data_IF_499934719297
#
_entry.id   IF_499934719297
#
_cell.length_a   1.000
_cell.length_b   1.000
_cell.length_c   1.000
_cell.angle_alpha   90.00
_cell.angle_beta   90.00
_cell.angle_gamma   90.00
#
_symmetry.space_group_name_H-M   'P 1'
#
loop_
_entity.id
_entity.type
_entity.pdbx_description
1 polymer ?
#
# COMPACT_ATOMS: atom_id res chain seq x y z
N UNK A 1 0.63 24.51 -14.30
CA UNK A 1 -0.38 24.18 -13.01
C UNK A 1 -2.04 23.41 -13.65
N UNK A 2 -1.76 23.24 -14.82
CA UNK A 2 -3.36 22.38 -15.44
C UNK A 2 -3.33 20.85 -15.10
N UNK A 3 -1.81 20.12 -14.81
CA UNK A 3 -1.95 18.68 -14.25
C UNK A 3 -2.27 18.45 -13.14
N UNK A 4 -2.20 19.36 -11.99
CA UNK A 4 -2.72 19.47 -10.53
C UNK A 4 -4.38 19.29 -10.69
N UNK A 5 -5.08 19.68 -11.59
CA UNK A 5 -6.50 19.85 -11.14
C UNK A 5 -7.23 18.57 -12.08
N UNK A 6 -6.87 18.04 -12.84
CA UNK A 6 -6.75 16.40 -13.04
C UNK A 6 -6.68 15.28 -12.24
N UNK A 7 -5.52 15.44 -11.27
CA UNK A 7 -5.34 14.52 -10.13
C UNK A 7 -6.40 14.48 -9.17
N UNK A 8 -6.38 15.76 -8.70
CA UNK A 8 -7.44 15.98 -7.76
C UNK A 8 -8.56 16.08 -8.08
N UNK A 9 -9.29 15.81 -9.45
CA UNK A 9 -10.42 15.22 -10.06
C UNK A 9 -10.48 13.61 -9.63
N UNK A 10 -9.80 13.23 -10.13
CA UNK A 10 -9.68 11.61 -9.92
C UNK A 10 -9.67 10.84 -8.73
N UNK A 11 -8.61 11.85 -7.54
CA UNK A 11 -9.16 11.51 -5.82
C UNK A 11 -10.28 11.89 -5.91
N UNK A 12 -10.95 12.61 -5.79
CA UNK A 12 -12.29 13.23 -5.38
C UNK A 12 -13.55 12.08 -5.78
N UNK A 13 -13.44 11.20 -6.91
CA UNK A 13 -13.80 10.32 -7.35
C UNK A 13 -13.78 9.03 -6.98
N UNK A 14 -12.60 8.86 -6.29
CA UNK A 14 -12.33 7.28 -5.66
C UNK A 14 -13.01 7.60 -4.22
N UNK A 15 -12.74 9.22 -2.92
CA UNK A 15 -12.90 9.26 -1.87
C UNK A 15 -14.76 9.28 -1.79
N UNK A 16 -15.87 9.49 -3.07
CA UNK A 16 -17.00 9.22 -3.10
C UNK A 16 -17.67 7.80 -2.95
N UNK A 17 -16.93 6.59 -3.40
CA UNK A 17 -17.20 5.59 -3.04
C UNK A 17 -17.28 5.44 -1.81
N UNK A 18 -16.43 5.96 -1.15
CA UNK A 18 -16.14 5.13 0.38
C UNK A 18 -16.85 5.33 1.47
N UNK A 19 -17.96 6.52 1.18
CA UNK A 19 -18.93 6.82 2.36
C UNK A 19 -20.02 6.00 2.47
N UNK A 20 -20.74 4.83 1.61
CA UNK A 20 -21.56 4.81 1.90
C UNK A 20 -22.13 3.02 1.75
N UNK A 21 -22.05 2.66 3.50
CA UNK A 21 -22.88 1.70 3.58
C UNK A 21 -21.96 1.14 5.14
N UNK A 22 -23.12 1.04 6.45
CA UNK A 22 -22.84 0.17 7.62
C UNK A 22 -24.31 -0.19 8.10
N UNK A 23 -24.45 -1.34 8.08
CA UNK A 23 -25.40 -2.06 9.33
C UNK A 23 -25.59 -3.39 9.33
N UNK A 24 -25.01 -4.23 10.82
CA UNK A 24 -24.07 -5.20 10.73
C UNK A 24 -25.62 -6.35 11.14
N UNK A 25 -24.82 -7.63 10.83
CA UNK A 25 -24.80 -8.76 11.90
C UNK A 25 -23.64 -9.57 11.21
N UNK A 26 -23.10 -10.27 12.96
CA UNK A 26 -20.85 -10.34 12.78
C UNK A 26 -20.87 -11.83 12.25
N UNK A 27 -22.06 -12.77 12.20
CA UNK A 27 -22.28 -14.03 11.56
C UNK A 27 -21.97 -14.12 10.30
N UNK A 28 -22.95 -12.81 9.59
CA UNK A 28 -22.95 -12.72 7.91
C UNK A 28 -21.25 -12.30 7.81
N UNK A 29 -20.79 -11.34 8.14
CA UNK A 29 -19.34 -10.39 7.77
C UNK A 29 -17.99 -11.43 7.24
N UNK A 30 -17.92 -12.45 8.64
CA UNK A 30 -16.86 -13.01 8.61
C UNK A 30 -16.85 -14.06 7.05
N UNK A 31 -17.93 -15.13 7.06
CA UNK A 31 -18.53 -15.46 5.62
C UNK A 31 -18.56 -14.43 4.53
N UNK A 32 -18.67 -13.26 4.40
CA UNK A 32 -18.27 -11.67 3.31
C UNK A 32 -17.31 -12.01 2.82
N UNK A 33 -16.81 -11.43 4.15
CA UNK A 33 -14.84 -11.49 4.17
C UNK A 33 -14.04 -12.54 3.18
N UNK A 34 -14.81 -13.85 3.85
CA UNK A 34 -14.20 -14.48 3.00
C UNK A 34 -14.28 -15.13 1.68
N UNK A 35 -15.78 -14.35 1.14
CA UNK A 35 -16.31 -14.60 -0.31
C UNK A 35 -15.32 -13.68 -1.10
N UNK A 36 -15.35 -12.58 -0.59
CA UNK A 36 -14.86 -10.79 -1.20
C UNK A 36 -13.20 -11.41 -0.98
N UNK A 37 -11.96 -11.82 -0.05
CA UNK A 37 -10.64 -11.99 -0.64
C UNK A 37 -10.43 -12.94 -1.25
N UNK A 38 -11.55 -13.90 -2.37
CA UNK A 38 -11.21 -14.73 -2.95
C UNK A 38 -11.60 -14.02 -4.88
N UNK A 39 -11.79 -12.89 -4.99
CA UNK A 39 -11.13 -11.91 -5.91
C UNK A 39 -10.32 -10.68 -5.56
N UNK A 40 -10.11 -11.17 -4.83
CA UNK A 40 -8.45 -10.10 -4.55
C UNK A 40 -7.22 -10.13 -5.19
N UNK A 41 -7.26 -9.63 -6.42
CA UNK A 41 -6.08 -10.31 -6.90
C UNK A 41 -4.60 -10.09 -6.33
N UNK A 42 -4.18 -8.78 -5.39
CA UNK A 42 -3.24 -8.14 -4.83
C UNK A 42 -2.49 -9.19 -3.90
N UNK A 43 -1.36 -8.92 -4.33
CA UNK A 43 0.06 -9.64 -3.10
C UNK A 43 -0.65 -9.28 -1.49
N UNK A 44 -1.06 -10.15 -0.45
CA UNK A 44 -1.00 -9.83 0.91
C UNK A 44 -0.20 -10.46 1.69
N UNK A 45 -0.39 -10.53 3.05
CA UNK A 45 0.46 -11.72 3.81
C UNK A 45 1.95 -11.03 3.57
N UNK A 46 2.53 -12.46 3.31
CA UNK A 46 4.05 -12.48 3.49
C UNK A 46 4.68 -12.16 2.40
N UNK A 47 3.86 -12.01 1.33
CA UNK A 47 4.47 -11.57 0.17
C UNK A 47 3.59 -10.17 -0.27
N UNK A 48 2.85 -9.97 0.18
CA UNK A 48 2.60 -8.61 0.36
C UNK A 48 3.51 -7.45 1.42
N UNK A 49 4.00 -8.20 2.30
CA UNK A 49 4.51 -7.29 3.56
C UNK A 49 5.93 -7.53 2.87
N UNK A 50 6.61 -8.19 2.55
CA UNK A 50 8.16 -7.88 1.64
C UNK A 50 7.99 -7.20 0.84
N UNK A 51 6.89 -7.67 0.05
CA UNK A 51 6.85 -6.64 -1.05
C UNK A 51 7.04 -5.03 -1.16
N UNK A 52 6.06 -4.64 0.31
CA UNK A 52 5.91 -3.27 0.97
C UNK A 52 7.31 -2.83 1.60
N UNK A 53 8.00 -3.69 2.49
CA UNK A 53 9.55 -3.31 2.78
C UNK A 53 10.36 -3.14 1.54
N UNK A 54 10.38 -3.96 0.62
CA UNK A 54 11.21 -3.59 -0.80
C UNK A 54 10.71 -2.40 -1.28
N UNK A 55 9.62 -2.40 -0.98
CA UNK A 55 8.79 -0.85 -2.01
C UNK A 55 9.38 0.25 -1.60
N UNK A 56 9.34 0.43 -0.13
CA UNK A 56 9.51 1.25 0.49
C UNK A 56 11.11 1.59 0.62
N UNK A 57 12.00 0.67 0.85
CA UNK A 57 13.08 0.39 0.52
C UNK A 57 14.02 1.43 -0.49
N UNK A 58 13.61 0.99 -1.79
CA UNK A 58 13.75 1.50 -3.14
C UNK A 58 13.46 2.75 -2.91
N UNK A 59 11.94 2.90 -2.48
CA UNK A 59 11.30 4.45 -2.77
C UNK A 59 12.60 5.43 -2.21
N UNK A 60 13.05 5.02 -0.82
CA UNK A 60 13.95 5.74 -0.19
C UNK A 60 15.55 5.91 -1.12
N UNK A 61 15.60 4.81 -1.49
CA UNK A 61 16.74 5.37 -2.16
C UNK A 61 16.86 5.68 -3.52
N UNK A 62 15.62 5.78 -4.53
CA UNK A 62 15.43 6.91 -5.56
C UNK A 62 15.00 7.93 -5.11
N UNK A 63 14.83 7.95 -4.22
CA UNK A 63 14.74 9.73 -3.86
C UNK A 63 15.70 10.30 -2.86
N UNK A 64 16.71 9.61 -2.56
CA UNK A 64 18.53 9.79 -2.68
C UNK A 64 18.97 9.76 -3.87
N UNK A 65 18.67 9.58 -5.02
CA UNK A 65 19.07 9.22 -6.71
C UNK A 65 20.28 8.29 -6.16
N UNK A 66 19.86 7.53 -6.20
CA UNK A 66 21.21 6.61 -5.99
C UNK A 66 20.49 5.26 -6.71
N UNK A 67 20.89 3.90 -6.94
CA UNK A 67 20.51 3.11 -7.27
C UNK A 67 19.92 2.13 -6.66
N UNK A 68 18.62 0.98 -6.51
CA UNK A 68 18.48 0.12 -5.38
C UNK A 68 18.92 -0.64 -5.08
N UNK A 69 19.65 -1.59 -5.97
CA UNK A 69 20.22 -2.79 -6.19
C UNK A 69 22.05 -2.41 -5.83
N UNK A 70 22.71 -1.31 -6.27
CA UNK A 70 23.98 -0.37 -5.89
C UNK A 70 23.22 0.99 -5.09
N UNK A 71 23.21 1.03 -3.65
CA UNK A 71 23.15 2.17 -3.31
C UNK A 71 24.11 2.83 -3.18
N UNK A 72 25.51 2.83 -3.37
CA UNK A 72 26.56 3.74 -3.35
C UNK A 72 26.55 3.86 -5.07
N UNK A 73 26.00 3.40 -5.97
CA UNK A 73 25.96 4.20 -7.47
C UNK A 73 24.70 5.39 -7.50
N UNK A 74 25.40 6.18 -7.76
CA UNK A 74 24.62 7.87 -8.63
C UNK A 74 23.29 7.19 -9.48
N UNK A 75 21.94 7.25 -9.79
CA UNK A 75 20.81 6.94 -10.59
C UNK A 75 21.33 7.70 -11.89
N UNK A 76 21.58 7.06 -12.84
CA UNK A 76 21.73 7.82 -14.36
C UNK A 76 20.25 7.96 -14.59
N UNK A 77 20.07 9.00 -15.49
CA UNK A 77 18.88 9.71 -16.19
C UNK A 77 18.90 8.90 -17.62
N UNK A 78 19.18 7.40 -17.85
CA UNK A 78 19.38 6.90 -19.05
C UNK A 78 17.80 6.31 -19.29
N UNK A 79 17.50 6.27 -20.76
CA UNK A 79 15.63 6.27 -21.39
C UNK A 79 15.58 4.46 -20.11
N UNK A 80 16.61 3.86 -19.95
CA UNK A 80 16.18 2.66 -19.62
C UNK A 80 15.36 3.00 -18.48
N UNK A 81 15.98 3.79 -17.82
CA UNK A 81 15.05 3.94 -16.20
C UNK A 81 13.25 4.41 -16.32
N UNK A 82 13.50 5.50 -17.46
CA UNK A 82 12.59 6.03 -18.13
C UNK A 82 11.08 4.37 -18.88
N UNK A 83 11.84 3.66 -19.46
CA UNK A 83 11.54 2.79 -19.92
C UNK A 83 10.60 1.59 -18.77
N UNK A 84 11.39 1.68 -17.73
CA UNK A 84 11.63 1.04 -16.64
C UNK A 84 10.51 1.65 -15.46
N UNK A 85 9.97 2.53 -15.88
CA UNK A 85 9.22 3.67 -14.83
C UNK A 85 8.02 3.37 -15.32
N UNK A 86 7.85 3.81 -16.61
CA UNK A 86 6.21 3.29 -17.61
C UNK A 86 5.92 2.26 -17.35
N UNK A 87 6.60 0.85 -17.71
CA UNK A 87 6.60 -0.43 -17.56
C UNK A 87 5.54 -0.57 -16.35
N UNK A 88 6.57 -0.38 -15.29
CA UNK A 88 5.75 -0.48 -13.78
C UNK A 88 4.77 0.16 -13.44
N UNK A 89 4.05 1.35 -14.37
CA UNK A 89 3.32 1.65 -13.76
C UNK A 89 2.44 1.05 -14.71
N UNK A 90 2.21 0.54 -15.86
CA UNK A 90 0.85 0.06 -16.48
C UNK A 90 0.95 -0.96 -16.15
N UNK A 91 1.40 -1.91 -15.78
CA UNK A 91 1.39 -3.49 -14.68
C UNK A 91 0.98 -3.29 -13.35
N UNK A 92 1.19 -2.23 -12.55
CA UNK A 92 0.81 -1.91 -11.10
C UNK A 92 -0.54 -1.32 -11.52
N UNK A 93 -0.84 -0.28 -12.56
CA UNK A 93 -1.88 0.56 -11.90
C UNK A 93 -3.18 -0.64 -13.01
N UNK A 94 -2.66 -1.60 -13.94
CA UNK A 94 -3.91 -2.26 -14.75
C UNK A 94 -4.46 -3.05 -13.65
N UNK A 95 -3.26 -3.79 -12.87
CA UNK A 95 -3.83 -5.11 -11.86
C UNK A 95 -4.39 -4.72 -10.36
N UNK A 96 -4.14 -3.23 -10.02
CA UNK A 96 -5.01 -2.28 -9.27
C UNK A 96 -6.33 -2.17 -9.77
N UNK A 97 -6.59 -1.24 -10.67
CA UNK A 97 -7.56 -0.97 -10.99
C UNK A 97 -8.57 -2.29 -11.47
N UNK A 98 -8.10 -3.05 -11.85
CA UNK A 98 -8.56 -4.49 -12.26
C UNK A 98 -9.30 -5.29 -11.26
N UNK A 99 -8.59 -5.40 -9.88
CA UNK A 99 -8.75 -6.10 -8.57
C UNK A 99 -9.72 -4.97 -8.20
N UNK A 100 -9.51 -3.71 -8.47
CA UNK A 100 -10.63 -2.55 -7.67
C UNK A 100 -12.12 -2.82 -8.21
N UNK A 101 -11.96 -3.20 -9.84
CA UNK A 101 -13.18 -3.19 -10.49
C UNK A 101 -14.33 -4.89 -9.89
N UNK A 102 -13.23 -6.10 -9.73
CA UNK A 102 -13.96 -6.93 -9.33
C UNK A 102 -13.77 -7.24 -7.68
N UNK A 103 -13.44 -6.52 -6.76
CA UNK A 103 -13.88 -6.44 -5.80
C UNK A 103 -15.03 -5.05 -5.26
N UNK A 104 -15.43 -4.45 -5.70
CA UNK A 104 -16.24 -3.53 -5.68
C UNK A 104 -17.67 -4.06 -4.42
N UNK A 105 -17.37 -4.94 -4.11
CA UNK A 105 -18.40 -5.55 -3.40
C UNK A 105 -18.74 -4.86 -1.92
N UNK A 106 -17.11 -4.58 -1.27
CA UNK A 106 -16.78 -4.30 -0.35
C UNK A 106 -16.15 -2.84 -0.29
N UNK A 107 -15.86 -1.96 0.39
CA UNK A 107 -15.76 -0.69 0.30
C UNK A 107 -14.38 -1.02 1.07
N UNK A 108 -14.21 -1.56 2.05
CA UNK A 108 -12.86 -1.93 3.04
C UNK A 108 -11.65 -2.78 1.68
N UNK A 109 -12.26 -3.40 1.00
CA UNK A 109 -11.22 -4.38 -0.10
C UNK A 109 -10.67 -2.84 -0.88
N UNK A 110 -11.69 -2.26 -1.66
CA UNK A 110 -11.86 -1.57 -2.12
C UNK A 110 -10.71 -0.16 -1.94
N UNK A 111 -10.77 0.39 -0.62
CA UNK A 111 -9.78 0.72 0.20
C UNK A 111 -8.37 0.61 -0.01
N UNK A 112 -8.18 -0.81 0.36
CA UNK A 112 -6.77 -1.18 0.42
C UNK A 112 -6.05 -1.35 -0.84
N UNK A 113 -7.05 -1.74 -2.11
CA UNK A 113 -6.67 -1.77 -3.48
C UNK A 113 -6.21 -0.26 -4.07
N UNK A 114 -6.88 0.77 -3.20
CA UNK A 114 -6.65 1.90 -3.84
C UNK A 114 -5.56 3.00 -3.05
N UNK A 115 -5.26 2.48 -1.75
CA UNK A 115 -3.95 2.15 -1.26
C UNK A 115 -3.24 1.79 -2.08
N UNK A 116 -2.77 0.76 -2.14
CA UNK A 116 -2.39 -0.41 -2.99
C UNK A 116 -1.30 0.01 -4.61
N UNK A 117 -2.75 1.03 -5.60
CA UNK A 117 -2.98 1.97 -6.51
C UNK A 117 -1.71 3.37 -6.63
N UNK A 118 -2.37 3.95 -5.12
CA UNK A 118 -1.97 5.52 -4.72
C UNK A 118 -0.70 5.21 -4.40
N UNK A 119 0.07 4.10 -3.91
CA UNK A 119 1.52 3.85 -3.77
C UNK A 119 2.29 3.47 -5.15
N UNK A 120 1.59 2.81 -5.61
CA UNK A 120 2.59 2.20 -7.18
C UNK A 120 2.65 3.88 -7.90
N UNK A 121 1.24 4.35 -7.87
CA UNK A 121 1.36 5.38 -8.67
C UNK A 121 2.25 6.57 -8.51
N UNK A 122 2.50 6.79 -7.34
CA UNK A 122 3.07 8.01 -6.50
C UNK A 122 4.89 7.11 -7.17
N UNK A 123 5.18 6.33 -6.37
CA UNK A 123 6.57 6.01 -6.67
C UNK A 123 7.14 5.39 -7.99
N UNK A 124 5.94 5.50 -9.26
CA UNK A 124 6.08 5.33 -10.84
C UNK A 124 6.42 6.79 -11.20
N UNK A 125 5.62 7.46 -10.49
CA UNK A 125 5.66 9.04 -10.69
C UNK A 125 6.90 9.76 -10.55
N UNK A 126 7.46 9.12 -9.18
CA UNK A 126 8.46 9.90 -8.43
C UNK A 126 9.85 9.37 -9.40
N UNK A 127 9.87 8.55 -10.15
CA UNK A 127 10.82 7.79 -10.83
C UNK A 127 10.96 8.45 -12.16
N UNK A 128 9.58 8.85 -12.67
CA UNK A 128 10.12 9.73 -14.09
C UNK A 128 10.13 10.98 -13.65
N UNK A 129 9.85 11.81 -13.00
CA UNK A 129 9.32 13.38 -12.33
C UNK A 129 10.68 13.34 -12.10
N UNK A 130 10.83 12.76 -10.80
CA UNK A 130 12.21 13.41 -10.07
C UNK A 130 11.72 14.41 -8.82
N UNK A 131 10.34 14.78 -8.32
CA UNK A 131 9.56 15.62 -7.76
C UNK A 131 9.15 15.01 -6.81
N UNK A 132 9.36 15.43 -5.26
CA UNK A 132 9.36 15.23 -4.22
C UNK A 132 8.10 15.24 -3.25
N UNK A 133 7.16 16.33 -4.67
CA UNK A 133 6.21 16.89 -3.75
C UNK A 133 5.02 15.76 -4.32
N UNK A 134 5.48 14.68 -5.58
CA UNK A 134 4.26 13.47 -5.49
C UNK A 134 4.35 12.43 -4.31
N UNK A 135 5.33 12.62 -3.20
CA UNK A 135 5.06 11.81 -2.79
C UNK A 135 3.71 11.81 -1.76
N UNK A 136 3.18 13.39 -1.86
CA UNK A 136 1.55 13.42 -1.30
C UNK A 136 0.36 12.86 -1.68
N UNK A 137 0.37 12.49 -3.04
CA UNK A 137 -0.23 11.31 -3.81
C UNK A 137 -0.44 10.28 -3.13
N UNK A 138 0.44 9.85 -2.20
CA UNK A 138 0.15 8.55 -1.31
C UNK A 138 -0.94 8.94 -0.22
N UNK A 139 -0.78 10.11 0.79
CA UNK A 139 -1.36 10.41 1.94
C UNK A 139 -2.91 9.57 1.33
N UNK A 140 -3.96 10.41 0.73
CA UNK A 140 -4.91 9.90 0.68
C UNK A 140 -5.63 8.48 0.84
N UNK A 141 -4.83 7.54 -0.38
CA UNK A 141 -4.96 6.30 -0.43
C UNK A 141 -4.49 5.50 0.79
N UNK A 142 -3.40 6.38 1.58
CA UNK A 142 -2.97 5.35 2.78
C UNK A 142 -4.09 5.71 3.84
N UNK A 143 -4.60 6.65 3.80
CA UNK A 143 -5.46 7.13 5.09
C UNK A 143 -7.42 6.35 4.39
N UNK A 144 -7.68 6.15 3.22
CA UNK A 144 -8.53 5.58 3.03
C UNK A 144 -8.37 4.04 3.60
N UNK A 145 -6.81 2.78 2.72
CA UNK A 145 -6.65 1.83 3.30
C UNK A 145 -6.54 1.60 4.79
N UNK A 146 -5.63 2.49 5.44
CA UNK A 146 -5.86 2.44 6.54
C UNK A 146 -7.31 1.95 6.87
N UNK A 147 -8.13 3.21 6.93
CA UNK A 147 -9.53 3.00 7.66
C UNK A 147 -10.79 1.42 7.09
N UNK A 148 -9.84 1.13 5.86
CA UNK A 148 -10.75 -0.22 5.29
C UNK A 148 -10.15 -1.37 6.37
N UNK A 149 -8.95 -1.18 6.58
CA UNK A 149 -7.97 -2.28 6.87
C UNK A 149 -8.28 -2.03 8.60
N UNK A 150 -8.58 -1.13 9.32
CA UNK A 150 -9.14 -0.75 10.43
C UNK A 150 -10.88 -1.52 10.81
N UNK A 151 -11.29 -0.92 9.46
CA UNK A 151 -13.08 -1.86 9.68
C UNK A 151 -12.97 -3.52 10.05
N UNK A 152 -12.40 -3.88 8.95
CA UNK A 152 -11.97 -5.46 8.98
C UNK A 152 -11.28 -5.80 10.55
N UNK A 153 -10.43 -5.35 10.86
CA UNK A 153 -9.97 -5.62 12.20
C UNK A 153 -10.86 -5.69 13.37
N UNK A 154 -11.97 -4.30 13.24
CA UNK A 154 -12.37 -4.21 14.32
C UNK A 154 -14.02 -5.18 14.38
N UNK A 155 -14.11 -5.47 13.39
CA UNK A 155 -15.30 -6.98 12.92
C UNK A 155 -14.86 -8.30 13.11
N UNK A 156 -13.21 -8.16 12.92
CA UNK A 156 -12.67 -9.43 13.36
C UNK A 156 -11.99 -9.64 14.46
N UNK A 157 -12.43 -8.66 15.49
CA UNK A 157 -11.38 -8.72 16.60
C UNK A 157 -11.64 -9.25 17.91
N UNK A 158 -12.67 -10.36 17.77
CA UNK A 158 -12.52 -11.48 18.75
C UNK A 158 -11.68 -12.48 18.25
N UNK A 159 -11.08 -12.74 17.05
CA UNK A 159 -10.04 -13.62 16.79
C UNK A 159 -8.54 -12.90 17.52
N UNK A 160 -7.93 -13.68 18.28
CA UNK A 160 -6.85 -13.62 19.08
C UNK A 160 -5.99 -13.40 18.46
N UNK A 161 -5.43 -13.59 17.19
CA UNK A 161 -4.37 -13.45 16.65
C UNK A 161 -4.75 -12.52 15.86
N UNK A 162 -6.12 -11.22 15.33
CA UNK A 162 -6.09 -10.11 15.20
C UNK A 162 -5.86 -9.18 16.14
N UNK A 163 -5.96 -9.67 17.51
CA UNK A 163 -5.43 -8.79 18.72
C UNK A 163 -4.51 -8.79 18.67
N UNK A 164 -3.72 -9.98 18.52
CA UNK A 164 -1.87 -10.00 18.48
C UNK A 164 -1.48 -9.17 17.40
N UNK A 165 -1.83 -8.98 15.93
CA UNK A 165 -0.73 -8.69 14.54
C UNK A 165 -1.30 -6.77 15.37
N UNK A 166 -2.69 -6.59 15.61
CA UNK A 166 -2.84 -5.13 15.94
C UNK A 166 -2.10 -4.64 17.01
N UNK A 167 -1.78 -5.30 18.05
CA UNK A 167 -1.06 -5.19 19.19
C UNK A 167 0.07 -4.57 19.05
N UNK A 168 1.06 -5.46 18.14
CA UNK A 168 2.11 -5.72 17.87
C UNK A 168 2.17 -4.44 17.08
N UNK A 169 1.29 -4.70 15.36
CA UNK A 169 1.65 -3.58 15.07
C UNK A 169 1.92 -1.91 15.59
N UNK A 170 0.96 -1.82 16.33
CA UNK A 170 0.42 -0.38 16.66
C UNK A 170 1.42 -0.15 17.77
N UNK A 171 2.19 -1.04 18.64
CA UNK A 171 2.80 -0.95 19.79
C UNK A 171 4.35 -0.32 19.07
N UNK A 172 4.60 -1.32 17.85
CA UNK A 172 5.81 -0.99 17.05
C UNK A 172 5.83 0.40 16.75
N UNK A 173 4.59 0.62 16.31
CA UNK A 173 4.37 2.30 15.13
C UNK A 173 4.24 3.23 16.42
N UNK A 174 3.61 3.11 17.69
CA UNK A 174 3.90 3.73 19.20
C UNK A 174 5.27 3.82 19.27
N UNK A 175 5.94 2.73 19.64
CA UNK A 175 7.28 3.18 20.27
C UNK A 175 8.43 3.43 19.49
N UNK A 176 8.53 3.63 18.27
CA UNK A 176 8.96 4.24 16.82
C UNK A 176 8.83 5.86 16.74
N UNK A 177 7.35 5.75 16.61
CA UNK A 177 6.91 7.91 17.13
C UNK A 177 7.47 8.05 17.70
N UNK A 178 7.72 7.28 19.25
CA UNK A 178 7.85 8.35 20.40
C UNK A 178 9.43 8.52 20.15
N UNK A 179 10.26 7.53 19.77
CA UNK A 179 11.69 7.70 19.19
C UNK A 179 12.22 8.88 18.41
N UNK A 180 10.99 9.26 17.19
CA UNK A 180 10.93 10.12 16.46
C UNK A 180 10.86 11.45 17.08
N UNK A 181 9.91 11.73 18.07
CA UNK A 181 9.70 12.94 18.72
C UNK A 181 10.64 12.78 19.50
N UNK A 182 11.21 11.94 20.44
CA UNK A 182 11.98 12.76 21.37
C UNK A 182 13.30 12.56 20.87
N UNK A 183 13.99 12.37 19.50
CA UNK A 183 15.31 12.91 18.84
C UNK A 183 14.87 13.93 18.13
N UNK A 184 13.93 14.62 18.11
CA UNK A 184 13.20 16.37 17.34
C UNK A 184 13.78 16.97 18.47
N UNK A 185 12.80 16.59 19.15
CA UNK A 185 13.04 17.17 20.84
C UNK A 185 14.73 17.81 21.12
N UNK A 186 15.35 17.01 21.20
CA UNK A 186 16.76 16.80 21.65
C UNK A 186 17.51 17.25 20.71
N UNK A 187 17.61 16.84 18.79
CA UNK A 187 18.58 17.47 18.25
C UNK A 187 18.01 19.20 17.42
N UNK A 188 16.82 19.44 18.37
CA UNK A 188 16.34 20.97 17.69
C UNK A 188 15.92 20.70 16.15
N UNK A 189 15.62 19.69 15.73
CA UNK A 189 15.08 19.08 14.54
C UNK A 189 13.34 19.22 14.28
N UNK A 190 12.87 19.59 15.39
CA UNK A 190 10.93 19.37 15.91
C UNK A 190 10.18 19.56 14.38
N UNK A 191 11.06 20.75 13.66
CA UNK A 191 10.16 21.16 12.27
C UNK A 191 9.36 20.11 11.42
N UNK A 192 10.52 18.69 11.39
CA UNK A 192 10.12 17.11 10.38
C UNK A 192 9.84 16.40 11.01
N UNK A 193 9.47 16.10 12.41
CA UNK A 193 8.86 15.52 13.25
C UNK A 193 7.74 14.98 12.98
N UNK A 194 6.69 15.74 12.91
CA UNK A 194 5.55 15.67 12.31
C UNK A 194 5.15 14.58 11.33
N UNK A 195 5.87 15.02 10.02
CA UNK A 195 6.19 14.22 8.99
C UNK A 195 6.67 13.01 9.01
N UNK A 196 7.90 12.83 9.57
CA UNK A 196 8.30 11.89 9.62
C UNK A 196 7.41 10.64 10.91
N UNK A 197 7.20 11.10 11.81
CA UNK A 197 5.52 10.51 12.07
C UNK A 197 4.50 9.78 11.66
N UNK A 198 4.40 10.93 10.61
CA UNK A 198 3.50 10.67 9.65
C UNK A 198 3.50 9.34 8.73
N UNK A 199 4.62 9.49 8.25
CA UNK A 199 5.36 8.31 7.34
C UNK A 199 5.44 7.27 7.73
N UNK A 200 6.14 7.18 9.37
CA UNK A 200 6.17 6.04 10.41
C UNK A 200 4.88 5.27 10.40
N UNK A 201 3.65 5.83 10.58
CA UNK A 201 2.64 5.59 11.40
C UNK A 201 1.91 5.14 9.75
N UNK A 202 1.95 5.51 8.71
CA UNK A 202 1.39 5.05 7.50
C UNK A 202 2.20 3.89 6.72
N UNK A 203 3.55 3.52 6.64
CA UNK A 203 3.91 2.59 6.51
C UNK A 203 4.38 1.44 7.72
N UNK A 204 3.76 1.27 8.87
CA UNK A 204 3.11 0.36 9.51
C UNK A 204 2.07 0.31 9.50
N UNK A 205 1.10 0.63 9.04
CA UNK A 205 -0.15 0.91 9.05
C UNK A 205 -0.37 -0.10 7.45
N UNK A 206 -0.04 0.26 6.21
CA UNK A 206 0.37 -0.25 5.09
C UNK A 206 0.85 -1.86 5.18
N UNK A 207 1.53 -2.25 5.86
CA UNK A 207 2.62 -3.86 6.39
C UNK A 207 0.97 -4.46 7.53
N UNK A 208 0.57 -3.68 8.15
CA UNK A 208 -0.14 -4.26 9.20
C UNK A 208 -1.10 -5.08 8.06
N UNK A 209 -1.98 -4.39 7.10
CA UNK A 209 -3.24 -4.60 6.41
C UNK A 209 -2.72 -6.01 5.62
N UNK A 210 -1.72 -6.24 5.05
CA UNK A 210 -1.07 -7.22 5.09
C UNK A 210 -1.66 -8.50 5.88
N UNK A 211 -1.47 -8.54 7.38
CA UNK A 211 -1.84 -9.02 8.38
C UNK A 211 -3.29 -9.28 8.59
N UNK A 212 -3.64 -8.09 8.43
CA UNK A 212 -5.39 -8.37 8.74
C UNK A 212 -5.97 -8.98 7.44
N UNK A 213 -5.58 -8.89 6.32
CA UNK A 213 -5.65 -9.62 5.11
C UNK A 213 -5.42 -11.32 5.47
N UNK A 214 -4.01 -11.45 5.41
CA UNK A 214 -4.71 -12.78 6.05
C UNK A 214 -5.14 -13.43 7.32
N UNK A 215 -5.47 -13.19 8.28
CA UNK A 215 -6.29 -13.63 9.59
C UNK A 215 -8.01 -13.82 8.92
N UNK A 216 -7.98 -12.56 7.79
CA UNK A 216 -9.93 -12.75 7.07
C UNK A 216 -9.77 -13.72 6.01
N UNK A 217 -8.32 -14.28 5.39
CA UNK A 217 -8.17 -14.92 4.16
C UNK A 217 -8.63 -16.52 4.69
N UNK A 218 -8.42 -16.86 5.94
CA UNK A 218 -7.91 -18.02 6.06
C UNK A 218 -7.41 -19.31 5.31
N UNK A 219 -6.51 -18.64 4.33
CA UNK A 219 -6.04 -19.65 3.07
C UNK A 219 -4.90 -20.11 3.29
N UNK A 220 -4.46 -19.24 4.58
CA UNK A 220 -2.52 -19.48 4.34
C UNK A 220 -1.90 -17.70 4.14
N UNK A 221 -0.40 -18.13 4.68
CA UNK A 221 0.01 -16.89 4.95
C UNK A 221 0.40 -16.18 4.24
N UNK A 222 0.62 -17.06 2.76
CA UNK A 222 1.77 -15.97 1.93
C UNK A 222 1.04 -15.89 0.71
N UNK A 223 -0.19 -15.45 0.88
CA UNK A 223 -1.10 -14.40 0.16
C UNK A 223 -0.77 -14.51 -1.39
N UNK A 224 -0.94 -15.66 -1.46
CA UNK A 224 -0.82 -15.72 -2.95
C UNK A 224 -2.32 -16.62 -3.08
N UNK A 225 -3.30 -16.46 -4.49
CA UNK A 225 -4.16 -17.12 -4.74
C UNK A 225 -4.54 -18.29 -5.65
N UNK A 226 -4.02 -19.28 -4.60
CA UNK A 226 -3.87 -20.89 -5.41
C UNK A 226 -5.56 -20.91 -5.75
N UNK A 227 -6.30 -20.74 -5.34
CA UNK A 227 -7.92 -21.29 -5.73
C UNK A 227 -8.58 -20.62 -6.39
N UNK A 228 -8.01 -19.52 -6.88
CA UNK A 228 -8.63 -18.30 -7.38
C UNK A 228 -8.46 -18.66 -8.97
N UNK A 229 -9.20 -18.66 -9.92
CA UNK A 229 -9.40 -18.45 -11.60
C UNK A 229 -7.66 -17.79 -12.49
N UNK A 230 -7.53 -18.32 -13.54
CA UNK A 230 -6.25 -18.30 -13.90
C UNK A 230 -5.61 -16.55 -13.73
N UNK A 231 -6.68 -15.94 -14.42
CA UNK A 231 -6.83 -14.50 -14.67
C UNK A 231 -6.24 -13.49 -13.44
N UNK A 232 -7.06 -13.85 -12.01
CA UNK A 232 -6.39 -13.08 -11.00
C UNK A 232 -4.84 -14.06 -10.63
N UNK A 233 -4.37 -14.92 -10.65
CA UNK A 233 -3.29 -15.27 -10.73
C UNK A 233 -2.35 -14.94 -11.61
N UNK A 234 -2.45 -14.45 -12.91
CA UNK A 234 -1.91 -13.32 -13.78
C UNK A 234 -1.39 -11.69 -13.33
N UNK A 235 -2.95 -11.78 -13.22
CA UNK A 235 -2.91 -10.28 -12.14
C UNK A 235 -1.91 -10.42 -10.84
N UNK A 236 -1.76 -10.94 -9.79
CA UNK A 236 -0.38 -11.16 -8.96
C UNK A 236 0.11 -11.53 -9.80
N UNK A 237 0.54 -11.74 -10.38
CA UNK A 237 2.23 -11.96 -10.89
C UNK A 237 2.27 -10.34 -12.03
N UNK A 238 1.83 -9.87 -12.41
CA UNK A 238 1.97 -8.71 -13.06
C UNK A 238 2.26 -7.60 -12.10
N UNK A 239 1.41 -7.70 -11.03
CA UNK A 239 1.62 -6.50 -9.90
C UNK A 239 2.70 -6.83 -9.09
N UNK A 240 3.10 -8.05 -8.82
CA UNK A 240 4.60 -8.37 -8.50
C UNK A 240 5.48 -7.65 -9.17
N UNK A 241 5.83 -8.55 -10.43
CA UNK A 241 6.65 -8.09 -11.40
C UNK A 241 7.11 -6.72 -11.57
N UNK A 242 6.06 -5.97 -11.88
CA UNK A 242 5.89 -4.61 -11.77
C UNK A 242 6.29 -4.12 -10.68
N UNK A 243 5.97 -4.45 -9.87
CA UNK A 243 6.40 -3.56 -8.48
C UNK A 243 8.38 -3.54 -8.21
N UNK A 244 8.76 -4.92 -9.03
CA UNK A 244 10.38 -4.95 -8.72
C UNK A 244 11.00 -4.36 -9.82
N UNK A 245 10.43 -4.08 -11.32
CA UNK A 245 10.89 -3.39 -12.07
C UNK A 245 11.50 -1.69 -11.56
N UNK A 246 11.43 -1.46 -10.75
CA UNK A 246 11.62 -0.30 -10.09
C UNK A 246 13.21 -1.05 -9.40
N UNK A 247 13.35 -2.23 -8.75
CA UNK A 247 15.01 -2.29 -8.61
C UNK A 247 16.00 -2.41 -9.38
N UNK A 248 15.76 -2.51 -10.72
CA UNK A 248 16.78 -2.98 -12.25
C UNK A 248 16.82 -1.65 -12.54
N UNK A 249 16.51 -0.42 -12.06
CA UNK A 249 16.68 0.96 -12.41
C UNK A 249 18.20 1.04 -12.08
N UNK A 250 19.60 1.70 -13.01
CA UNK A 250 20.69 1.87 -12.74
C UNK A 250 20.89 3.39 -12.76
#
# INVERSE_FOLDING_TARGET
>A
MHSAALLLFLLTCCICVVAAQTSATTESEENRYEKEIKCYGLPYGVTGFISHLLTYYTAIILACGRTPLLPWRELDQGPQNIFLGIAKLILTTVASIASIATCVHTWEFAALAAMKLSLSLTYGLISIFHAKQISLLYLPGAIAGLAGSFSIAASTMSEPAMKLVTGLFWGLAGMTSATIILAGCTWGRGQYTPAAVLVCVMAYGALYSDWVLVIVANAGVSGYPHRSPTWEKVLWVFYFIGKRLALFMT
#
